data_IF_261649293051
#
_entry.id   IF_261649293051
#
_cell.length_a   1.000
_cell.length_b   1.000
_cell.length_c   1.000
_cell.angle_alpha   90.00
_cell.angle_beta   90.00
_cell.angle_gamma   90.00
#
_symmetry.space_group_name_H-M   'P 1'
#
loop_
_entity.id
_entity.type
_entity.pdbx_description
1 polymer ?
#
# COMPACT_ATOMS: atom_id res chain seq x y z
N UNK A 1 13.57 2.26 0.71
CA UNK A 1 11.92 3.13 1.37
C UNK A 1 10.99 1.39 1.73
N UNK A 2 10.48 1.17 0.46
CA UNK A 2 9.58 -0.06 1.63
C UNK A 2 10.10 -0.82 1.88
N UNK A 3 11.36 -1.84 2.32
CA UNK A 3 12.05 -2.81 2.98
C UNK A 3 12.29 -1.98 4.32
N UNK A 4 12.81 -0.49 4.45
CA UNK A 4 12.86 0.21 5.50
C UNK A 4 11.48 0.28 6.34
N UNK A 5 10.38 0.47 5.95
CA UNK A 5 9.52 0.68 6.55
C UNK A 5 9.00 -0.81 7.47
N UNK A 6 8.92 -2.20 6.36
CA UNK A 6 8.46 -3.14 6.55
C UNK A 6 9.92 -3.98 8.04
N UNK A 7 10.68 -3.03 8.09
CA UNK A 7 11.50 -3.99 8.98
C UNK A 7 11.52 -3.27 10.55
N UNK A 8 11.01 -2.01 10.10
CA UNK A 8 10.85 -1.19 11.43
C UNK A 8 9.57 -1.86 11.97
N UNK A 9 9.97 -2.13 13.42
CA UNK A 9 9.03 -2.67 14.46
C UNK A 9 7.92 -2.04 14.41
N UNK A 10 7.96 -0.66 14.67
CA UNK A 10 7.14 0.91 14.48
C UNK A 10 5.90 0.67 13.32
N UNK A 11 6.69 0.31 12.18
CA UNK A 11 5.97 0.65 10.84
C UNK A 11 5.70 -0.23 10.68
N UNK A 12 5.95 -1.67 10.50
CA UNK A 12 5.55 -3.10 10.01
C UNK A 12 4.49 -3.66 9.98
N UNK A 13 3.86 -2.71 10.32
CA UNK A 13 2.39 -3.30 10.87
C UNK A 13 1.37 -2.10 9.91
N UNK A 14 2.12 -0.57 9.66
CA UNK A 14 1.33 -0.21 8.76
C UNK A 14 0.86 -0.67 7.19
N UNK A 15 -0.26 -0.67 7.06
CA UNK A 15 -0.95 -1.03 5.57
C UNK A 15 0.11 -0.53 4.32
N UNK A 16 0.98 -0.89 3.63
CA UNK A 16 1.40 -0.22 2.04
C UNK A 16 0.74 -0.48 1.30
N UNK A 17 0.46 0.58 0.64
CA UNK A 17 0.38 0.47 -1.27
C UNK A 17 0.69 1.01 -1.80
N UNK A 18 1.62 0.65 -2.99
CA UNK A 18 2.63 0.79 -3.61
C UNK A 18 1.57 1.60 -5.04
N UNK A 19 2.50 2.56 -5.53
CA UNK A 19 1.47 3.18 -6.45
C UNK A 19 2.88 3.46 -7.24
N UNK A 20 2.89 2.76 -9.02
CA UNK A 20 4.11 3.31 -9.35
C UNK A 20 3.94 3.26 -10.74
N UNK A 21 4.46 4.27 -11.70
CA UNK A 21 4.55 3.80 -13.23
C UNK A 21 5.14 2.73 -13.81
N UNK A 22 5.98 2.08 -12.91
CA UNK A 22 6.61 0.29 -13.47
C UNK A 22 5.05 -0.63 -13.77
N UNK A 23 4.94 -1.57 -14.36
CA UNK A 23 4.38 -2.17 -14.95
C UNK A 23 4.73 -4.04 -15.06
N UNK A 24 6.21 -4.12 -14.39
CA UNK A 24 7.12 -5.05 -15.07
C UNK A 24 7.21 -5.73 -13.60
N UNK A 25 6.38 -7.16 -14.17
CA UNK A 25 6.11 -8.36 -13.34
C UNK A 25 7.41 -8.79 -12.10
N UNK A 26 8.60 -8.43 -12.21
CA UNK A 26 9.73 -8.31 -11.39
C UNK A 26 9.47 -7.67 -10.39
N UNK A 27 8.56 -5.99 -10.41
CA UNK A 27 8.53 -5.11 -9.41
C UNK A 27 7.42 -5.14 -8.63
N UNK A 28 6.72 -5.81 -9.40
CA UNK A 28 5.40 -6.32 -8.57
C UNK A 28 5.50 -7.59 -7.47
N UNK A 29 6.13 -8.48 -8.43
CA UNK A 29 6.79 -9.63 -7.17
C UNK A 29 7.63 -9.27 -5.86
N UNK A 30 8.76 -8.35 -6.35
CA UNK A 30 9.40 -7.68 -5.43
C UNK A 30 8.96 -6.90 -4.18
N UNK A 31 7.90 -6.33 -4.70
CA UNK A 31 7.12 -5.04 -3.72
C UNK A 31 5.85 -6.22 -2.64
N UNK A 32 5.06 -7.40 -3.51
CA UNK A 32 4.90 -8.24 -2.13
C UNK A 32 5.46 -9.07 -1.74
N UNK A 33 6.95 -9.73 -2.12
CA UNK A 33 7.89 -9.99 -1.44
C UNK A 33 8.37 -9.59 0.19
N UNK A 34 8.63 -8.19 -0.29
CA UNK A 34 9.10 -6.76 0.81
C UNK A 34 7.85 -6.67 1.90
N UNK A 35 6.36 -7.24 1.28
CA UNK A 35 5.35 -6.93 2.09
C UNK A 35 4.71 -5.68 2.37
N UNK A 36 4.07 -5.60 0.47
CA UNK A 36 3.16 -4.31 0.07
C UNK A 36 1.99 -5.46 0.63
N UNK A 37 0.72 -4.71 0.56
CA UNK A 37 -0.32 -5.16 0.40
C UNK A 37 -1.21 -4.63 -0.44
N UNK A 38 -0.75 -3.78 -1.82
CA UNK A 38 -0.99 -3.54 -2.38
C UNK A 38 -0.11 -3.24 -3.76
N UNK A 39 -0.47 -3.31 -4.90
CA UNK A 39 0.50 -2.84 -5.67
C UNK A 39 -0.01 -2.13 -7.27
N UNK A 40 -0.53 -1.37 -7.45
CA UNK A 40 -1.19 -0.28 -8.74
C UNK A 40 -0.34 0.24 -9.82
N UNK A 41 -0.14 0.25 -11.03
CA UNK A 41 0.46 0.98 -11.69
C UNK A 41 -0.40 2.27 -11.60
N UNK A 42 0.32 3.47 -11.77
CA UNK A 42 0.04 5.07 -11.34
C UNK A 42 -1.27 5.00 -12.80
N UNK A 43 -2.16 5.61 -12.36
CA UNK A 43 -2.94 5.79 -13.44
C UNK A 43 -2.54 6.88 -14.19
N UNK A 44 -3.10 7.14 -15.47
CA UNK A 44 -2.71 7.94 -16.42
C UNK A 44 -3.74 8.89 -16.40
N UNK A 45 -4.79 9.24 -15.93
CA UNK A 45 -5.60 10.45 -15.69
C UNK A 45 -6.37 10.28 -14.71
N UNK A 46 -7.08 11.53 -13.98
CA UNK A 46 -8.10 12.02 -13.04
C UNK A 46 -8.45 11.17 -12.77
N UNK A 47 -9.45 11.11 -14.11
CA UNK A 47 -10.60 9.77 -13.62
C UNK A 47 -10.33 8.19 -12.65
N UNK A 48 -9.49 7.78 -13.73
CA UNK A 48 -8.97 6.62 -13.25
C UNK A 48 -8.50 6.71 -11.69
N UNK A 49 -7.62 7.58 -11.45
CA UNK A 49 -7.08 8.21 -10.30
C UNK A 49 -8.46 8.18 -9.47
N UNK A 50 -9.18 9.07 -9.73
CA UNK A 50 -9.98 9.04 -9.04
C UNK A 50 -11.26 7.80 -8.43
N UNK A 51 -11.60 6.69 -9.30
CA UNK A 51 -11.95 5.37 -9.03
C UNK A 51 -11.37 4.74 -8.32
N UNK A 52 -9.69 5.04 -8.38
CA UNK A 52 -8.47 4.23 -6.94
C UNK A 52 -8.30 4.76 -5.68
N UNK A 53 -8.50 5.82 -5.43
CA UNK A 53 -8.95 6.72 -4.28
C UNK A 53 -10.13 5.78 -3.59
N UNK A 54 -11.23 6.18 -4.75
CA UNK A 54 -12.39 5.37 -3.94
C UNK A 54 -12.45 4.39 -3.76
N UNK A 55 -12.04 3.09 -4.23
CA UNK A 55 -11.54 1.86 -3.94
C UNK A 55 -10.51 1.42 -2.85
N UNK A 56 -9.85 2.55 -2.67
CA UNK A 56 -9.09 2.74 -1.70
C UNK A 56 -9.81 3.14 -0.22
N UNK A 57 -10.33 3.84 -0.25
CA UNK A 57 -11.04 4.60 0.50
C UNK A 57 -12.39 3.65 1.55
N UNK A 58 -12.87 3.07 0.32
CA UNK A 58 -14.21 1.99 0.89
C UNK A 58 -13.14 0.51 1.35
N UNK A 59 -12.22 0.08 0.87
CA UNK A 59 -11.34 -1.07 1.00
C UNK A 59 -10.92 -0.84 2.50
N UNK A 60 -9.77 0.22 2.60
CA UNK A 60 -9.12 0.17 3.79
C UNK A 60 -9.40 0.69 4.70
N UNK A 61 -10.34 1.79 4.71
CA UNK A 61 -11.02 2.78 6.11
C UNK A 61 -12.59 2.54 6.16
N UNK A 62 -13.10 1.69 5.57
CA UNK A 62 -14.57 1.42 5.71
C UNK A 62 -14.89 0.24 6.01
N UNK A 63 -14.48 -0.82 4.90
CA UNK A 63 -14.48 -2.36 5.13
C UNK A 63 -13.32 -2.78 5.90
N UNK A 64 -12.41 -2.81 6.25
CA UNK A 64 -11.28 -3.59 6.45
C UNK A 64 -11.00 -2.75 8.43
N UNK A 65 -10.60 -4.03 8.86
CA UNK A 65 -10.12 -3.82 10.42
C UNK A 65 -8.82 -3.36 10.43
N UNK A 66 -8.28 -1.85 10.38
CA UNK A 66 -6.58 -1.69 10.37
C UNK A 66 -6.19 -1.96 11.69
N UNK A 67 -5.02 -2.60 12.21
CA UNK A 67 -3.87 -2.69 13.33
C UNK A 67 -4.03 -1.40 14.24
N UNK A 68 -4.03 -1.11 15.08
CA UNK A 68 -3.74 -0.12 16.13
C UNK A 68 -2.34 0.33 15.97
N UNK A 69 -2.16 0.99 15.78
CA UNK A 69 -0.84 1.72 16.19
C UNK A 69 -0.86 2.00 17.20
N UNK A 70 -0.75 1.40 18.55
CA UNK A 70 -0.19 1.65 20.15
C UNK A 70 1.05 2.22 20.04
N UNK A 71 1.35 3.38 19.69
CA UNK A 71 2.56 4.34 20.45
C UNK A 71 2.61 3.31 21.77
N UNK A 72 3.39 2.47 22.22
CA UNK A 72 4.01 1.80 22.82
C UNK A 72 4.82 2.94 23.81
N UNK A 73 4.56 3.02 25.45
CA UNK A 73 5.23 4.35 26.08
C UNK A 73 6.38 3.92 26.30
#
# INVERSE_FOLDING_TARGET
>A
MLREIKVDPLLRLIPVIVLTNSQAERDVREAYQLGANCFFPKPSGIDQLSRLCRAIEEHWLVLARLPKLSRQP
#
